data_IF_225104896101
#
_entry.id   IF_225104896101
#
_cell.length_a   1.000
_cell.length_b   1.000
_cell.length_c   1.000
_cell.angle_alpha   90.00
_cell.angle_beta   90.00
_cell.angle_gamma   90.00
#
_symmetry.space_group_name_H-M   'P 1'
#
loop_
_entity.id
_entity.type
_entity.pdbx_description
1 polymer ?
#
# COMPACT_ATOMS: atom_id res chain seq x y z
N UNK A 1 -10.19 -3.17 -0.34
CA UNK A 1 -9.38 -1.36 0.06
C UNK A 1 -11.01 -0.77 -0.38
N UNK A 2 -11.08 0.04 0.65
CA UNK A 2 -12.20 1.14 -0.02
C UNK A 2 -11.26 2.42 -1.40
N UNK A 3 -12.26 3.05 -2.11
CA UNK A 3 -12.00 3.57 -2.92
C UNK A 3 -10.50 4.44 -2.84
N UNK A 4 -10.25 5.21 -1.49
CA UNK A 4 -9.17 5.72 -1.06
C UNK A 4 -8.18 5.12 -1.23
N UNK A 5 -8.18 3.73 -0.70
CA UNK A 5 -6.84 2.41 -0.20
C UNK A 5 -6.69 2.29 -1.67
N UNK A 6 -7.42 2.27 -2.89
CA UNK A 6 -7.21 1.82 -4.30
C UNK A 6 -6.57 2.73 -4.98
N UNK A 7 -6.87 4.03 -4.90
CA UNK A 7 -6.08 4.98 -5.34
C UNK A 7 -4.74 5.13 -4.88
N UNK A 8 -4.18 5.36 -3.78
CA UNK A 8 -3.10 4.85 -2.88
C UNK A 8 -2.23 4.00 -3.69
N UNK A 9 -2.92 2.89 -3.43
CA UNK A 9 -2.07 1.58 -4.18
C UNK A 9 -1.99 2.01 -5.33
N UNK A 10 -2.82 2.23 -6.08
CA UNK A 10 -2.47 2.35 -7.86
C UNK A 10 -1.45 3.95 -8.12
N UNK A 11 -1.64 4.48 -6.94
CA UNK A 11 0.10 5.50 -7.15
C UNK A 11 0.85 4.92 -7.31
N UNK A 12 0.85 3.91 -6.09
CA UNK A 12 1.77 3.49 -5.63
C UNK A 12 2.50 2.42 -6.81
N UNK A 13 1.55 1.69 -7.41
CA UNK A 13 2.31 0.86 -8.76
C UNK A 13 2.38 1.88 -9.66
N UNK A 14 2.05 2.63 -10.07
CA UNK A 14 2.21 3.72 -11.21
C UNK A 14 3.91 4.25 -10.93
N UNK A 15 3.81 4.53 -9.89
CA UNK A 15 5.20 5.56 -10.22
C UNK A 15 6.71 4.38 -8.83
N UNK A 16 6.27 2.94 -9.28
CA UNK A 16 7.14 1.61 -8.68
C UNK A 16 7.57 1.83 -7.85
N UNK A 17 6.78 2.00 -6.75
CA UNK A 17 7.00 2.17 -5.27
C UNK A 17 6.31 1.14 -4.77
N UNK A 18 7.18 0.57 -3.76
CA UNK A 18 6.97 -1.29 -3.84
C UNK A 18 6.85 -1.09 -2.05
N UNK A 19 7.15 -0.18 -1.19
CA UNK A 19 7.16 0.22 0.03
C UNK A 19 6.08 0.99 0.33
N UNK A 20 5.46 0.75 1.82
CA UNK A 20 4.44 1.23 2.07
C UNK A 20 4.63 0.99 3.66
N UNK A 21 4.23 2.57 4.22
CA UNK A 21 4.33 2.55 5.85
C UNK A 21 3.09 3.34 6.45
N UNK A 22 2.21 1.91 6.69
CA UNK A 22 1.04 2.44 7.68
C UNK A 22 0.52 1.47 8.47
N UNK A 23 -0.77 2.14 9.39
CA UNK A 23 -1.44 1.00 10.28
C UNK A 23 -3.06 0.49 9.58
N UNK A 24 -2.83 1.12 8.25
CA UNK A 24 -3.71 0.11 7.55
C UNK A 24 -3.37 -1.18 7.52
N UNK A 25 -4.35 -2.28 8.04
CA UNK A 25 -4.26 -3.83 7.45
C UNK A 25 -4.41 -4.22 5.88
N UNK A 26 -5.13 -3.40 5.37
CA UNK A 26 -6.15 -3.64 4.28
C UNK A 26 -5.08 -3.33 3.28
N UNK A 27 -3.93 -3.24 3.68
CA UNK A 27 -2.89 -2.85 2.42
C UNK A 27 -2.29 -4.27 2.37
N UNK A 28 -2.21 -5.29 3.14
CA UNK A 28 -1.34 -6.45 3.28
C UNK A 28 -2.04 -7.45 2.12
N UNK A 29 -3.11 -6.89 1.66
CA UNK A 29 -3.87 -7.40 0.42
C UNK A 29 -3.32 -7.16 -0.90
N UNK A 30 -2.41 -6.65 -0.44
CA UNK A 30 -1.46 -5.80 -2.22
C UNK A 30 -0.29 -6.25 -2.47
N UNK A 31 -0.42 -7.51 -3.48
CA UNK A 31 0.49 -8.85 -3.91
C UNK A 31 1.84 -7.90 -3.64
N UNK A 32 2.13 -6.69 -4.75
CA UNK A 32 2.69 -5.63 -5.24
C UNK A 32 3.97 -4.37 -4.08
N UNK A 33 3.42 -4.64 -2.88
CA UNK A 33 3.29 -4.08 -1.68
C UNK A 33 3.96 -4.43 -0.65
N UNK A 34 5.47 -4.22 -0.31
CA UNK A 34 5.68 -4.52 0.92
C UNK A 34 5.31 -3.57 2.34
N UNK A 35 4.67 -4.05 3.19
CA UNK A 35 4.79 -3.59 4.35
C UNK A 35 5.70 -2.82 5.57
N UNK A 36 6.00 -1.98 5.80
CA UNK A 36 7.25 -1.60 6.70
C UNK A 36 6.71 -1.49 7.93
N UNK A 37 7.15 -1.75 8.72
CA UNK A 37 6.84 -2.41 10.66
C UNK A 37 7.42 -1.32 11.08
N UNK A 38 6.37 -0.08 11.33
CA UNK A 38 6.86 0.92 12.07
C UNK A 38 7.25 0.71 13.93
N UNK A 39 7.98 0.89 14.14
CA UNK A 39 8.44 0.88 15.90
C UNK A 39 8.04 1.47 16.90
#
# INVERSE_FOLDING_TARGET
>A
LLPNDSLIAATCKHYGIKKIATFDDDFKRVDFLEIVKMK
#
